data_IF_557506855098
#
_entry.id   IF_557506855098
#
_cell.length_a   1.000
_cell.length_b   1.000
_cell.length_c   1.000
_cell.angle_alpha   90.00
_cell.angle_beta   90.00
_cell.angle_gamma   90.00
#
_symmetry.space_group_name_H-M   'P 1'
#
loop_
_entity.id
_entity.type
_entity.pdbx_description
1 polymer ?
#
# COMPACT_ATOMS: atom_id res chain seq x y z
N UNK A 1 -5.98 -19.24 7.13
CA UNK A 1 -7.15 -19.04 6.31
C UNK A 1 -7.34 -20.29 5.74
N UNK A 2 -8.61 -21.50 6.38
CA UNK A 2 -8.70 -22.38 6.03
C UNK A 2 -9.36 -22.75 4.50
N UNK A 3 -10.12 -21.56 3.86
CA UNK A 3 -10.60 -21.82 2.66
C UNK A 3 -9.72 -22.26 2.01
N UNK A 4 -8.24 -21.32 1.50
CA UNK A 4 -7.16 -21.71 0.38
C UNK A 4 -6.48 -22.80 0.84
N UNK A 5 -6.25 -23.01 2.15
CA UNK A 5 -5.68 -24.80 2.11
C UNK A 5 -6.71 -25.95 1.25
N UNK A 6 -8.03 -25.89 1.69
CA UNK A 6 -8.85 -26.44 0.81
C UNK A 6 -8.67 -26.29 -0.49
N UNK A 7 -8.93 -25.31 -0.89
CA UNK A 7 -8.57 -25.07 -2.75
C UNK A 7 -7.74 -25.64 -3.07
N UNK A 8 -6.66 -25.41 -2.29
CA UNK A 8 -5.16 -25.87 -2.59
C UNK A 8 -5.34 -27.40 -2.78
N UNK A 9 -5.81 -28.25 -1.50
CA UNK A 9 -5.78 -29.75 -1.60
C UNK A 9 -6.71 -30.03 -2.90
N UNK A 10 -7.78 -29.34 -3.48
CA UNK A 10 -8.80 -29.66 -4.30
C UNK A 10 -7.83 -29.71 -5.73
N UNK A 11 -7.29 -28.58 -5.93
CA UNK A 11 -6.61 -28.34 -7.04
C UNK A 11 -5.47 -29.49 -7.50
N UNK A 12 -4.43 -29.87 -6.09
CA UNK A 12 -3.85 -30.74 -6.26
C UNK A 12 -4.66 -32.61 -6.21
N UNK A 13 -5.73 -32.65 -6.03
CA UNK A 13 -6.27 -34.05 -6.14
C UNK A 13 -6.78 -33.53 -7.52
N UNK A 14 -7.02 -33.01 -7.90
CA UNK A 14 -7.87 -33.01 -9.51
C UNK A 14 -6.56 -33.14 -10.37
N UNK A 15 -5.18 -32.63 -10.23
CA UNK A 15 -4.25 -32.76 -10.86
C UNK A 15 -3.68 -33.97 -11.36
N UNK A 16 -4.02 -34.81 -9.73
CA UNK A 16 -3.20 -36.11 -9.62
C UNK A 16 -4.85 -37.28 -10.21
N UNK A 17 -5.44 -36.44 -10.55
CA UNK A 17 -6.84 -37.39 -11.34
C UNK A 17 -7.92 -37.53 -10.67
N UNK A 18 -7.55 -37.67 -9.64
CA UNK A 18 -8.65 -37.31 -8.29
C UNK A 18 -10.03 -36.46 -8.78
N UNK A 19 -11.21 -37.44 -8.29
CA UNK A 19 -12.40 -36.99 -8.54
C UNK A 19 -13.52 -36.85 -7.92
N UNK A 20 -14.03 -37.51 -6.78
CA UNK A 20 -14.72 -37.80 -5.69
C UNK A 20 -14.68 -37.29 -3.91
N UNK A 21 -13.44 -37.34 -3.60
CA UNK A 21 -12.83 -36.73 -2.33
C UNK A 21 -11.12 -36.37 -2.21
N UNK A 22 -10.85 -35.11 -1.09
CA UNK A 22 -9.83 -34.63 -0.91
C UNK A 22 -8.84 -35.69 -0.35
N UNK A 23 -8.10 -36.38 -1.27
CA UNK A 23 -7.42 -37.44 -0.32
C UNK A 23 -6.14 -36.76 0.89
N UNK A 24 -5.83 -37.78 1.79
CA UNK A 24 -4.92 -37.27 2.70
C UNK A 24 -3.51 -37.10 1.86
N UNK A 25 -2.61 -37.39 0.88
CA UNK A 25 -1.89 -37.19 0.14
C UNK A 25 -2.14 -35.21 -0.30
N UNK A 26 -3.30 -35.17 -0.89
CA UNK A 26 -3.26 -33.67 -1.87
C UNK A 26 -3.65 -32.80 -0.49
N UNK A 27 -4.40 -32.81 0.61
CA UNK A 27 -4.24 -32.11 1.99
C UNK A 27 -2.97 -31.92 2.12
N UNK A 28 -2.26 -32.82 2.47
CA UNK A 28 -0.98 -32.99 2.98
C UNK A 28 -0.13 -31.88 2.31
N UNK A 29 -0.23 -32.16 1.06
CA UNK A 29 0.47 -31.24 -0.12
C UNK A 29 0.47 -30.18 0.31
N UNK A 30 -0.86 -29.52 0.37
CA UNK A 30 -1.41 -27.94 0.70
C UNK A 30 -0.97 -28.04 1.44
N UNK A 31 -1.05 -28.50 2.62
CA UNK A 31 -0.10 -27.99 3.56
C UNK A 31 1.00 -27.58 3.98
N UNK A 32 1.88 -27.98 3.07
CA UNK A 32 3.67 -28.35 2.59
C UNK A 32 3.55 -27.01 2.22
N UNK A 33 2.89 -26.71 0.97
CA UNK A 33 3.21 -25.65 -0.22
C UNK A 33 2.34 -24.25 0.75
N UNK A 34 1.53 -24.32 1.50
CA UNK A 34 1.35 -23.12 2.01
C UNK A 34 2.22 -22.02 2.71
N UNK A 35 3.08 -22.27 3.26
CA UNK A 35 4.30 -21.59 4.08
C UNK A 35 4.85 -20.89 2.98
N UNK A 36 5.34 -21.23 1.86
CA UNK A 36 5.65 -21.51 0.47
C UNK A 36 5.09 -20.46 -0.34
N UNK A 37 4.10 -20.58 -0.47
CA UNK A 37 2.79 -19.21 -1.42
C UNK A 37 2.92 -18.35 -0.52
N UNK A 38 2.75 -18.27 1.07
CA UNK A 38 2.11 -17.33 1.83
C UNK A 38 3.71 -16.27 1.49
N UNK A 39 4.44 -17.02 1.69
CA UNK A 39 5.85 -16.29 1.31
C UNK A 39 5.49 -15.77 0.50
N UNK A 40 5.47 -16.57 -0.97
CA UNK A 40 5.67 -15.93 -2.42
C UNK A 40 4.47 -14.48 -2.56
N UNK A 41 3.44 -14.74 -1.86
CA UNK A 41 2.14 -13.34 -1.96
C UNK A 41 2.47 -12.77 -1.38
N UNK A 42 3.36 -12.17 -0.18
CA UNK A 42 3.85 -11.36 0.70
C UNK A 42 5.06 -10.85 -0.30
N UNK A 43 6.31 -11.47 -0.86
CA UNK A 43 6.83 -10.71 -2.22
C UNK A 43 6.20 -10.04 -3.22
N UNK A 44 5.12 -10.97 -3.60
CA UNK A 44 4.61 -10.32 -4.78
C UNK A 44 4.16 -9.20 -4.82
N UNK A 45 3.25 -8.96 -3.49
CA UNK A 45 2.69 -7.89 -3.22
C UNK A 45 3.30 -6.49 -3.01
N UNK A 46 4.63 -7.21 -2.28
CA UNK A 46 5.74 -5.82 -1.57
C UNK A 46 6.48 -5.46 -2.61
N UNK A 47 6.80 -6.29 -3.71
CA UNK A 47 7.23 -5.93 -4.83
C UNK A 47 6.46 -4.30 -5.47
N UNK A 48 4.93 -5.02 -5.68
CA UNK A 48 4.05 -3.78 -6.07
C UNK A 48 4.23 -2.82 -5.37
N UNK A 49 4.15 -2.56 -3.96
CA UNK A 49 4.18 -1.71 -2.95
C UNK A 49 5.23 -0.71 -2.80
N UNK A 50 6.54 -1.24 -3.56
CA UNK A 50 7.68 -0.62 -2.90
C UNK A 50 7.93 0.62 -3.27
N UNK A 51 7.42 1.16 -4.46
CA UNK A 51 7.42 2.40 -5.02
C UNK A 51 6.85 3.39 -4.09
N UNK A 52 5.48 3.18 -4.04
CA UNK A 52 4.68 3.47 -3.35
C UNK A 52 5.34 3.88 -1.61
N UNK A 53 6.11 2.81 -1.19
CA UNK A 53 6.38 2.86 0.02
C UNK A 53 7.63 3.81 0.19
N UNK A 54 8.61 3.91 -0.54
CA UNK A 54 9.64 4.56 -0.59
C UNK A 54 9.48 5.97 -0.73
N UNK A 55 8.27 6.17 -1.70
CA UNK A 55 7.93 7.54 -2.12
C UNK A 55 7.29 8.43 -0.84
N UNK A 56 6.33 7.09 0.01
CA UNK A 56 5.91 7.83 1.70
C UNK A 56 7.19 8.06 2.16
N UNK A 57 7.99 6.99 2.71
CA UNK A 57 8.95 6.95 3.12
C UNK A 57 9.82 8.48 3.03
N UNK A 58 10.15 9.29 1.89
CA UNK A 58 10.91 10.38 1.46
C UNK A 58 9.86 11.11 1.68
N UNK A 59 8.44 11.22 1.79
CA UNK A 59 7.55 12.19 1.64
C UNK A 59 7.75 12.68 3.69
N UNK A 60 7.44 11.87 4.71
CA UNK A 60 7.99 11.91 5.81
C UNK A 60 9.11 12.46 6.40
N UNK A 61 10.24 11.88 5.60
CA UNK A 61 11.92 12.36 5.78
C UNK A 61 11.90 13.66 6.01
N UNK A 62 11.31 14.01 4.89
CA UNK A 62 11.17 15.69 4.23
C UNK A 62 9.92 16.28 4.72
N UNK A 63 9.23 16.17 5.46
CA UNK A 63 7.76 16.84 6.01
C UNK A 63 8.32 18.16 6.26
N UNK A 64 9.60 18.32 7.12
CA UNK A 64 9.99 20.04 7.26
C UNK A 64 9.76 20.85 5.81
N UNK A 65 10.30 19.87 4.60
CA UNK A 65 10.50 20.82 3.64
C UNK A 65 8.87 21.82 2.98
N UNK A 66 7.72 20.20 3.71
CA UNK A 66 6.04 21.07 3.35
C UNK A 66 5.21 22.05 3.90
N UNK A 67 4.84 22.35 3.74
CA UNK A 67 3.91 23.37 4.49
C UNK A 67 3.40 22.01 5.82
N UNK A 68 2.75 22.84 6.60
CA UNK A 68 1.81 22.39 7.37
C UNK A 68 0.27 21.39 7.21
N UNK A 69 0.36 22.42 5.95
CA UNK A 69 -1.08 21.59 4.96
C UNK A 69 -0.31 21.89 3.97
N UNK A 70 -0.74 20.69 2.64
CA UNK A 70 0.25 20.62 2.05
C UNK A 70 -0.68 20.12 0.63
N UNK A 71 -0.68 19.90 -0.76
CA UNK A 71 -1.10 19.37 -1.89
C UNK A 71 -0.16 18.56 -2.27
N UNK A 72 -0.60 17.49 -3.36
CA UNK A 72 0.26 16.74 -4.53
C UNK A 72 0.98 17.46 -5.41
N UNK A 73 0.38 18.59 -5.27
CA UNK A 73 1.17 19.77 -6.71
C UNK A 73 2.62 20.18 -5.43
N UNK A 74 2.48 20.66 -4.65
CA UNK A 74 3.90 20.93 -3.51
C UNK A 74 4.97 19.94 -3.35
N UNK A 75 4.72 18.49 -3.49
CA UNK A 75 5.42 17.47 -3.89
C UNK A 75 5.80 17.37 -4.76
N UNK A 76 4.91 17.36 -6.09
CA UNK A 76 5.75 17.33 -7.46
C UNK A 76 6.47 18.33 -8.14
N UNK A 77 5.89 19.27 -7.28
CA UNK A 77 7.10 21.07 -8.20
C UNK A 77 8.37 20.67 -7.15
N UNK A 78 8.75 19.81 -6.40
CA UNK A 78 10.15 19.82 -5.34
C UNK A 78 10.93 18.80 -6.42
N UNK A 79 10.50 18.05 -7.04
CA UNK A 79 10.66 16.76 -8.21
C UNK A 79 12.16 16.18 -7.38
N UNK A 80 11.18 15.47 -5.99
CA UNK A 80 12.24 14.33 -5.77
C UNK A 80 12.36 12.80 -6.12
N UNK A 81 13.78 12.77 -6.22
CA UNK A 81 14.18 10.95 -6.65
C UNK A 81 12.92 9.89 -6.44
N UNK A 82 12.21 9.30 -6.89
CA UNK A 82 11.20 8.13 -6.42
C UNK A 82 10.01 8.85 -6.90
N UNK A 83 9.44 10.54 -7.11
CA UNK A 83 8.10 11.17 -7.02
C UNK A 83 7.95 12.01 -8.40
N UNK A 84 8.31 11.68 -9.30
CA UNK A 84 8.52 12.04 -10.63
C UNK A 84 7.43 12.53 -11.42
N UNK A 85 6.35 11.08 -11.12
CA UNK A 85 5.53 10.84 -11.69
C UNK A 85 3.83 11.43 -10.71
N UNK A 86 2.68 11.67 -10.98
CA UNK A 86 1.47 11.58 -10.58
C UNK A 86 1.36 10.62 -9.77
N UNK A 87 1.31 9.56 -10.92
CA UNK A 87 0.52 8.31 -9.99
C UNK A 87 1.36 7.90 -8.70
N UNK A 88 2.53 7.89 -8.94
CA UNK A 88 3.35 7.77 -7.72
C UNK A 88 3.32 8.43 -6.48
N UNK A 89 3.02 9.64 -6.66
CA UNK A 89 3.03 10.58 -5.70
C UNK A 89 1.10 10.15 -4.87
N UNK A 90 0.37 10.01 -5.91
CA UNK A 90 -1.22 9.51 -5.80
C UNK A 90 -1.03 8.55 -4.26
N UNK A 91 -0.27 6.98 -4.99
CA UNK A 91 0.02 6.12 -4.66
C UNK A 91 0.52 6.51 -3.27
N UNK A 92 2.01 6.94 -2.99
CA UNK A 92 2.04 7.60 -1.47
C UNK A 92 1.28 8.49 -0.50
N UNK A 93 0.64 9.26 -1.21
CA UNK A 93 -0.23 10.14 -0.30
C UNK A 93 -1.51 8.78 0.21
N UNK A 94 -1.92 7.95 -0.54
CA UNK A 94 -2.64 6.98 -0.55
C UNK A 94 -2.17 6.63 0.83
N UNK A 95 -1.13 5.75 0.48
CA UNK A 95 -0.80 4.63 1.34
C UNK A 95 -0.46 5.99 2.74
N UNK A 96 0.06 7.22 3.19
CA UNK A 96 0.07 7.94 4.19
C UNK A 96 -0.97 8.38 4.69
N UNK A 97 -2.09 8.16 4.15
CA UNK A 97 -3.82 8.28 4.44
C UNK A 97 -3.93 6.76 5.23
N UNK A 98 -3.63 6.00 4.27
CA UNK A 98 -4.16 4.42 5.07
C UNK A 98 -3.53 4.04 6.22
N UNK A 99 -2.09 4.74 6.38
CA UNK A 99 -1.23 4.83 7.84
C UNK A 99 -1.45 5.90 8.57
N UNK A 100 -2.28 6.63 8.64
CA UNK A 100 -2.73 8.14 9.40
C UNK A 100 -1.37 9.04 9.31
N UNK A 101 -0.42 8.96 8.90
CA UNK A 101 0.39 9.68 8.85
C UNK A 101 -0.03 11.18 8.81
N UNK A 102 -0.93 11.23 7.59
CA UNK A 102 -1.87 12.23 6.86
C UNK A 102 -3.26 12.56 7.28
N UNK A 103 -4.06 13.42 6.91
CA UNK A 103 -5.55 13.16 6.50
C UNK A 103 -5.72 14.19 5.42
N UNK A 104 -6.68 13.67 4.45
CA UNK A 104 -7.34 14.75 3.46
C UNK A 104 -8.01 15.72 4.16
N UNK A 105 -8.40 16.97 3.56
CA UNK A 105 -8.94 17.74 4.21
C UNK A 105 -9.75 18.31 2.82
N UNK A 106 -10.89 17.92 3.02
CA UNK A 106 -12.19 18.47 2.10
C UNK A 106 -12.41 20.09 2.13
N UNK A 107 -11.93 20.65 0.86
CA UNK A 107 -12.54 21.92 0.60
C UNK A 107 -14.14 22.49 0.29
N UNK A 108 -14.60 22.95 1.91
CA UNK A 108 -15.97 23.18 1.48
C UNK A 108 -16.36 24.12 0.50
N UNK A 109 -15.33 25.13 0.20
CA UNK A 109 -15.61 26.20 -0.19
C UNK A 109 -14.44 26.50 -1.64
N UNK A 110 -15.07 25.90 -2.67
CA UNK A 110 -15.02 26.31 -3.93
C UNK A 110 -15.90 26.51 -4.62
N UNK A 111 -16.84 27.82 -5.04
CA UNK A 111 -17.53 28.20 -6.05
C UNK A 111 -17.20 28.41 -7.29
N UNK A 112 -16.27 27.53 -7.62
CA UNK A 112 -15.36 27.65 -8.86
C UNK A 112 -15.33 26.51 -9.46
N UNK A 113 -15.92 26.54 -10.84
CA UNK A 113 -16.39 25.33 -11.49
C UNK A 113 -15.23 24.36 -12.16
N UNK A 114 -14.40 24.08 -10.99
CA UNK A 114 -13.10 22.89 -11.35
C UNK A 114 -12.77 21.48 -10.53
N UNK A 115 -12.09 20.95 -10.82
CA UNK A 115 -11.60 19.82 -10.39
C UNK A 115 -11.21 19.63 -8.72
N UNK A 116 -11.73 19.48 -7.82
CA UNK A 116 -11.51 19.61 -6.41
C UNK A 116 -9.74 19.40 -6.06
N UNK A 117 -9.17 20.54 -5.41
CA UNK A 117 -8.10 20.71 -4.95
C UNK A 117 -8.03 19.47 -3.97
N UNK A 118 -7.45 18.15 -3.64
CA UNK A 118 -7.20 17.26 -2.21
C UNK A 118 -5.84 18.27 -1.11
N UNK A 119 -6.37 18.70 -0.16
CA UNK A 119 -5.61 19.23 0.70
C UNK A 119 -4.80 18.24 1.87
N UNK A 120 -3.73 18.33 1.94
CA UNK A 120 -3.61 17.35 3.39
C UNK A 120 -2.70 18.06 4.61
N UNK A 121 -3.18 17.44 5.66
CA UNK A 121 -2.36 17.88 6.55
C UNK A 121 -1.75 16.75 7.41
N UNK A 122 -0.47 16.96 8.26
CA UNK A 122 0.15 16.27 9.17
C UNK A 122 -0.63 15.21 10.69
N UNK A 123 -0.47 14.43 10.81
CA UNK A 123 -0.56 14.31 11.93
C UNK A 123 0.51 14.72 13.10
N UNK A 124 0.13 15.51 13.98
CA UNK A 124 0.99 16.37 15.11
C UNK A 124 2.04 15.08 15.63
N UNK A 125 2.29 13.93 15.47
CA UNK A 125 3.50 13.12 16.51
C UNK A 125 4.45 12.66 14.90
N UNK A 126 3.91 13.06 13.54
CA UNK A 126 4.98 13.25 12.60
C UNK A 126 5.78 14.43 11.99
N UNK A 127 5.02 15.49 12.85
CA UNK A 127 5.85 16.93 12.52
C UNK A 127 6.76 16.62 13.96
N UNK A 128 6.32 16.65 15.25
CA UNK A 128 7.10 16.01 16.62
C UNK A 128 7.88 15.64 16.71
N UNK A 129 8.15 14.28 15.97
CA UNK A 129 9.35 13.58 15.73
C UNK A 129 10.69 14.25 14.79
N UNK A 130 10.29 15.05 13.81
CA UNK A 130 11.16 15.70 12.75
C UNK A 130 11.39 16.53 13.26
N UNK A 131 10.89 17.00 14.66
CA UNK A 131 11.69 18.33 14.69
C UNK A 131 13.06 17.85 16.17
N UNK A 132 12.76 16.52 16.46
CA UNK A 132 13.52 16.01 17.13
C UNK A 132 14.96 15.42 16.96
N UNK A 133 15.13 15.01 15.96
CA UNK A 133 16.37 14.78 14.72
C UNK A 133 17.23 15.74 13.92
#
# INVERSE_FOLDING_TARGET
MPKTIVSLALIFELTEGGRFEINKDALQTALRWEKYLFSHVKRLYAAADSLATEGAKLIVERCNHLPDVFTLRDIHQRSWTHLKDNQTVKQALELLCRSNHIRPIANENSSQSGRPTIRYEWHPFVKNNSIKQ
#
